data_IF_177912426216
#
_entry.id   IF_177912426216
#
_cell.length_a   1.000
_cell.length_b   1.000
_cell.length_c   1.000
_cell.angle_alpha   90.00
_cell.angle_beta   90.00
_cell.angle_gamma   90.00
#
_symmetry.space_group_name_H-M   'P 1'
#
loop_
_entity.id
_entity.type
_entity.pdbx_description
1 polymer ?
#
# COMPACT_ATOMS: atom_id res chain seq x y z
N UNK A 1 -7.30 -34.58 -4.72
CA UNK A 1 -7.00 -33.59 -5.84
C UNK A 1 -7.59 -32.65 -5.62
N UNK A 2 -6.77 -31.74 -5.57
CA UNK A 2 -7.11 -30.40 -5.05
C UNK A 2 -7.43 -29.74 -6.37
N UNK A 3 -8.53 -28.76 -6.03
CA UNK A 3 -9.19 -27.80 -7.50
C UNK A 3 -8.45 -26.35 -7.11
N UNK A 4 -8.10 -26.57 -8.18
CA UNK A 4 -7.42 -24.79 -8.20
C UNK A 4 -8.65 -23.69 -8.07
N UNK A 5 -8.69 -23.18 -6.75
CA UNK A 5 -9.58 -22.03 -6.37
C UNK A 5 -9.22 -20.88 -7.49
N UNK A 6 -9.99 -20.44 -9.06
CA UNK A 6 -9.71 -19.74 -9.73
C UNK A 6 -10.39 -18.29 -8.67
N UNK A 7 -10.01 -16.97 -8.64
CA UNK A 7 -9.64 -15.95 -7.96
C UNK A 7 -11.14 -14.97 -8.26
N UNK A 8 -12.30 -15.59 -7.82
CA UNK A 8 -13.40 -14.81 -8.28
C UNK A 8 -13.40 -13.61 -7.03
N UNK A 9 -12.44 -12.98 -6.86
CA UNK A 9 -12.86 -11.77 -5.63
C UNK A 9 -12.40 -10.72 -6.36
N UNK A 10 -11.23 -10.41 -7.66
CA UNK A 10 -10.88 -9.76 -8.83
C UNK A 10 -12.56 -8.56 -8.84
N UNK A 11 -13.64 -9.24 -9.59
CA UNK A 11 -15.23 -8.67 -9.78
C UNK A 11 -15.11 -8.17 -8.52
N UNK A 12 -14.94 -8.40 -7.60
CA UNK A 12 -15.76 -8.06 -6.05
C UNK A 12 -15.25 -6.54 -5.32
N UNK A 13 -13.85 -6.55 -5.79
CA UNK A 13 -12.88 -5.73 -5.53
C UNK A 13 -13.08 -4.36 -6.24
N UNK A 14 -13.08 -4.66 -7.67
CA UNK A 14 -13.51 -3.37 -8.74
C UNK A 14 -14.69 -2.94 -8.48
N UNK A 15 -15.88 -3.32 -8.40
CA UNK A 15 -17.32 -3.09 -7.97
C UNK A 15 -17.02 -2.37 -6.54
N UNK A 16 -16.67 -2.36 -5.37
CA UNK A 16 -16.06 -1.62 -4.34
C UNK A 16 -15.34 -0.62 -4.75
N UNK A 17 -14.10 -0.89 -5.56
CA UNK A 17 -13.62 0.53 -5.99
C UNK A 17 -14.11 1.63 -6.92
N UNK A 18 -14.86 1.28 -7.54
CA UNK A 18 -16.22 2.06 -8.72
C UNK A 18 -16.80 2.83 -7.88
N UNK A 19 -17.29 2.62 -6.55
CA UNK A 19 -18.49 3.30 -5.95
C UNK A 19 -17.67 4.37 -5.13
N UNK A 20 -16.09 4.32 -4.94
CA UNK A 20 -15.32 5.25 -4.21
C UNK A 20 -14.84 6.32 -4.93
N UNK A 21 -14.32 6.16 -6.43
CA UNK A 21 -13.87 7.20 -7.01
C UNK A 21 -14.46 7.04 -8.65
N UNK A 22 -15.58 7.78 -8.46
CA UNK A 22 -16.22 7.81 -10.33
C UNK A 22 -15.12 8.34 -11.39
N UNK A 23 -13.97 8.67 -11.21
CA UNK A 23 -12.99 9.29 -12.17
C UNK A 23 -12.35 8.04 -12.86
N UNK A 24 -11.86 6.91 -11.76
CA UNK A 24 -11.50 5.76 -12.36
C UNK A 24 -11.72 4.93 -13.32
N UNK A 25 -12.99 5.22 -13.98
CA UNK A 25 -13.63 3.97 -14.81
C UNK A 25 -12.40 3.85 -16.13
N UNK A 26 -12.05 5.35 -16.74
CA UNK A 26 -11.29 5.05 -18.34
C UNK A 26 -10.10 4.78 -18.02
N UNK A 27 -9.30 4.32 -16.72
CA UNK A 27 -7.51 3.63 -16.57
C UNK A 27 -7.86 2.57 -17.21
N UNK A 28 -9.01 1.56 -16.62
CA UNK A 28 -8.85 0.29 -16.56
C UNK A 28 -9.44 -0.30 -17.92
N UNK A 29 -10.40 0.33 -18.50
CA UNK A 29 -11.12 -0.23 -19.69
C UNK A 29 -9.89 0.00 -21.06
N UNK A 30 -8.85 0.61 -21.01
CA UNK A 30 -7.77 0.51 -21.77
C UNK A 30 -6.67 -0.85 -21.55
N UNK A 31 -6.79 -1.46 -20.36
CA UNK A 31 -6.23 -2.79 -19.92
C UNK A 31 -7.06 -4.32 -21.13
N UNK A 32 -6.74 -4.34 -21.49
CA UNK A 32 -7.39 -5.54 -22.30
C UNK A 32 -6.40 -6.56 -21.93
N UNK A 33 -6.08 -8.01 -21.98
CA UNK A 33 -5.18 -8.73 -21.89
C UNK A 33 -3.96 -8.73 -23.21
N UNK A 34 -4.64 -8.70 -24.42
CA UNK A 34 -3.98 -8.22 -25.50
C UNK A 34 -2.56 -6.70 -25.32
N UNK A 35 -2.76 -5.86 -24.93
CA UNK A 35 -2.71 -4.57 -24.23
C UNK A 35 -1.18 -4.99 -23.65
N UNK A 36 -0.91 -6.36 -22.73
CA UNK A 36 0.21 -6.55 -22.48
C UNK A 36 1.14 -7.06 -23.30
N UNK A 37 0.89 -7.90 -23.88
CA UNK A 37 1.43 -8.51 -25.45
C UNK A 37 1.99 -7.72 -26.40
N UNK A 38 1.21 -6.16 -26.84
CA UNK A 38 1.69 -5.49 -27.29
C UNK A 38 2.89 -4.23 -27.17
N UNK A 39 2.84 -4.00 -25.40
CA UNK A 39 3.78 -3.49 -24.58
C UNK A 39 4.86 -4.15 -24.75
N UNK A 40 5.42 -5.52 -24.72
CA UNK A 40 6.53 -6.16 -24.10
C UNK A 40 7.38 -6.21 -25.83
N UNK A 41 6.73 -5.51 -27.01
CA UNK A 41 7.80 -5.30 -28.67
C UNK A 41 8.13 -3.75 -28.68
N UNK A 42 7.87 -3.17 -27.85
CA UNK A 42 8.40 -1.50 -27.64
C UNK A 42 9.63 -1.44 -26.88
N UNK A 43 9.93 -1.99 -26.43
CA UNK A 43 11.43 -1.49 -25.03
C UNK A 43 11.90 -0.43 -25.64
N UNK A 44 11.73 0.61 -25.14
CA UNK A 44 12.32 2.16 -24.65
C UNK A 44 11.41 3.13 -23.60
N UNK A 45 11.82 3.66 -22.18
CA UNK A 45 11.36 4.51 -21.39
C UNK A 45 9.84 4.10 -21.09
N UNK A 46 9.17 2.90 -21.46
CA UNK A 46 8.02 2.98 -20.41
C UNK A 46 7.73 1.61 -19.64
N UNK A 47 8.66 0.93 -19.61
CA UNK A 47 8.64 -0.62 -19.03
C UNK A 47 8.86 -0.13 -17.39
N UNK A 48 9.61 0.49 -16.88
CA UNK A 48 10.35 0.83 -15.49
C UNK A 48 8.53 1.09 -14.74
N UNK A 49 8.08 2.03 -15.42
CA UNK A 49 6.59 2.54 -15.39
C UNK A 49 5.74 1.93 -14.95
N UNK A 50 4.95 0.61 -15.61
CA UNK A 50 4.55 -0.32 -15.76
C UNK A 50 4.87 -1.26 -14.83
N UNK A 51 6.16 -1.52 -14.53
CA UNK A 51 6.79 -2.52 -13.53
C UNK A 51 6.57 -1.73 -12.22
N UNK A 52 6.56 -0.31 -12.09
CA UNK A 52 6.29 0.57 -10.56
C UNK A 52 5.06 0.06 -10.20
N UNK A 53 3.99 0.16 -11.64
CA UNK A 53 2.50 0.04 -11.00
C UNK A 53 1.86 -1.63 -10.55
N UNK A 54 2.40 -2.65 -11.42
CA UNK A 54 2.39 -4.07 -11.39
C UNK A 54 2.80 -4.30 -9.46
N UNK A 55 3.95 -3.64 -9.03
CA UNK A 55 4.15 -4.18 -7.59
C UNK A 55 2.76 -3.56 -6.65
N UNK A 56 2.34 -2.66 -6.87
CA UNK A 56 1.07 -2.14 -6.01
C UNK A 56 0.01 -3.16 -5.91
N UNK A 57 0.36 -4.43 -5.99
CA UNK A 57 -0.61 -4.95 -5.89
C UNK A 57 -0.68 -6.09 -4.75
N UNK A 58 -1.53 -6.13 -3.96
CA UNK A 58 -1.58 -7.45 -3.01
C UNK A 58 -1.37 -8.13 -3.18
N UNK A 59 -0.22 -8.61 -2.69
CA UNK A 59 0.52 -10.53 -2.53
C UNK A 59 -0.16 -11.57 -1.49
N UNK A 60 -0.74 -11.87 -1.71
CA UNK A 60 -1.51 -13.00 -0.55
C UNK A 60 0.34 -13.26 0.54
N UNK A 61 1.37 -13.49 0.13
CA UNK A 61 2.46 -13.59 0.87
C UNK A 61 2.38 -12.33 1.96
N UNK A 62 1.70 -11.24 1.81
CA UNK A 62 1.37 -10.36 2.76
C UNK A 62 0.63 -10.44 4.03
N UNK A 63 -0.77 -11.72 3.99
CA UNK A 63 -1.68 -11.37 4.74
C UNK A 63 -0.80 -12.29 5.97
N UNK A 64 -1.64 -11.21 6.81
CA UNK A 64 -1.31 -12.39 8.53
C UNK A 64 -2.08 -13.03 9.11
N UNK A 65 -3.18 -13.61 7.87
CA UNK A 65 -3.91 -14.21 8.36
C UNK A 65 -5.06 -13.91 9.61
N UNK A 66 -5.23 -12.33 9.51
CA UNK A 66 -6.00 -11.44 10.30
C UNK A 66 -7.03 -10.63 9.66
N UNK A 67 -8.02 -11.31 9.23
CA UNK A 67 -8.87 -10.42 8.25
C UNK A 67 -8.91 -9.12 8.25
N UNK A 68 -9.14 -8.46 8.70
CA UNK A 68 -9.32 -7.20 9.52
C UNK A 68 -8.13 -6.48 9.17
N UNK A 69 -7.32 -6.53 9.68
CA UNK A 69 -5.64 -6.29 9.27
C UNK A 69 -5.16 -6.40 7.95
N UNK A 70 -5.52 -7.63 7.29
CA UNK A 70 -5.20 -7.82 5.77
C UNK A 70 -6.49 -6.54 5.52
N UNK A 71 -7.25 -6.20 5.32
CA UNK A 71 -8.17 -5.31 4.71
C UNK A 71 -7.51 -3.95 5.03
N UNK A 72 -6.89 -3.71 5.91
CA UNK A 72 -6.83 -2.25 6.25
C UNK A 72 -5.00 -2.30 5.67
N UNK A 73 -4.43 -3.45 5.26
CA UNK A 73 -3.33 -3.13 4.76
C UNK A 73 -2.72 -3.07 3.46
N UNK A 74 -4.58 -3.85 2.50
CA UNK A 74 -4.92 -3.40 1.14
C UNK A 74 -5.20 -1.94 0.59
N UNK A 75 -5.81 -1.50 2.12
CA UNK A 75 -6.56 -0.15 2.06
C UNK A 75 -5.32 1.12 1.82
N UNK A 76 -3.80 0.70 2.55
CA UNK A 76 -3.04 1.67 2.96
C UNK A 76 -2.23 1.41 1.56
N UNK A 77 -1.80 0.25 0.94
CA UNK A 77 -0.99 0.11 -0.25
C UNK A 77 -1.92 0.65 -1.22
N UNK A 78 -2.83 0.46 -1.37
CA UNK A 78 -4.42 1.20 -2.17
C UNK A 78 -3.70 2.78 -2.08
N UNK A 79 -3.47 3.54 -1.05
CA UNK A 79 -3.61 4.83 -0.59
C UNK A 79 -2.03 5.20 -0.93
N UNK A 80 -0.85 4.38 -0.71
CA UNK A 80 0.66 4.92 -1.59
C UNK A 80 0.37 4.94 -3.26
N UNK A 81 -0.47 3.88 -3.65
CA UNK A 81 -0.63 3.45 -4.93
C UNK A 81 -0.99 4.99 -5.92
N UNK A 82 -2.16 5.32 -5.55
CA UNK A 82 -2.62 6.53 -5.83
C UNK A 82 -2.01 7.91 -5.33
N UNK A 83 -0.99 8.04 -3.88
CA UNK A 83 -0.37 9.21 -3.93
C UNK A 83 0.88 8.89 -5.04
N UNK A 84 1.63 7.97 -5.31
CA UNK A 84 2.32 7.44 -6.44
C UNK A 84 2.12 7.76 -7.45
N UNK A 85 0.83 7.91 -7.72
CA UNK A 85 0.26 8.29 -9.03
C UNK A 85 0.42 9.57 -9.79
N UNK A 86 -0.12 10.40 -8.41
CA UNK A 86 -0.55 11.75 -8.30
C UNK A 86 0.82 12.53 -8.84
N UNK A 87 1.90 11.93 -8.09
CA UNK A 87 3.24 12.29 -8.53
C UNK A 87 3.95 12.23 -9.16
N UNK A 88 3.28 10.98 -9.91
CA UNK A 88 3.90 10.48 -11.15
C UNK A 88 3.62 11.30 -12.46
N UNK A 89 2.27 11.85 -12.45
CA UNK A 89 1.59 12.63 -13.51
C UNK A 89 1.46 13.98 -13.20
N UNK A 90 2.64 14.40 -12.50
CA UNK A 90 3.15 15.75 -12.26
C UNK A 90 1.89 16.41 -11.46
N UNK A 91 0.75 16.19 -11.15
CA UNK A 91 -0.48 16.45 -10.39
C UNK A 91 0.05 17.77 -9.55
N UNK A 92 -1.01 19.02 -9.71
CA UNK A 92 -0.69 19.78 -8.61
C UNK A 92 -0.22 19.36 -7.46
N UNK A 93 0.32 20.41 -6.63
CA UNK A 93 0.87 20.25 -5.51
C UNK A 93 0.05 19.92 -4.16
N UNK A 94 -1.42 20.98 -4.44
CA UNK A 94 -2.44 20.30 -3.79
C UNK A 94 -2.97 18.97 -3.42
N UNK A 95 -2.99 18.69 -4.97
CA UNK A 95 -3.69 17.31 -5.13
C UNK A 95 -2.92 16.18 -4.41
N UNK A 96 -1.56 16.31 -4.39
CA UNK A 96 -0.06 15.36 -3.70
C UNK A 96 -0.64 15.70 -2.39
N UNK A 97 -0.68 16.30 -2.02
CA UNK A 97 -0.59 16.94 -0.47
C UNK A 97 -1.93 16.30 0.30
N UNK A 98 -2.76 16.60 -0.97
CA UNK A 98 -3.96 15.37 0.52
C UNK A 98 -4.15 14.59 0.32
N UNK A 99 -3.23 13.99 -0.68
CA UNK A 99 -2.69 12.64 -1.04
C UNK A 99 -1.97 11.83 0.30
N UNK A 100 -1.19 12.46 0.78
CA UNK A 100 -0.46 12.47 1.90
C UNK A 100 -1.15 12.34 3.09
N UNK A 101 -2.17 13.56 3.27
CA UNK A 101 -2.99 13.25 4.53
C UNK A 101 -3.83 12.27 4.75
N UNK A 102 -4.16 11.62 3.60
CA UNK A 102 -5.43 10.77 3.75
C UNK A 102 -4.24 9.61 3.65
N UNK A 103 -3.19 9.70 3.24
CA UNK A 103 -2.41 8.02 3.29
C UNK A 103 -1.91 7.94 4.78
N UNK A 104 -1.28 9.08 5.55
CA UNK A 104 -0.86 9.56 6.73
C UNK A 104 -2.55 9.21 8.02
N UNK A 105 -3.83 9.54 7.40
CA UNK A 105 -4.90 9.58 8.36
C UNK A 105 -5.21 7.93 8.37
N UNK A 106 -4.76 6.87 7.04
CA UNK A 106 -4.94 5.66 7.00
C UNK A 106 -3.94 4.88 7.46
N UNK A 107 -2.46 5.29 7.88
CA UNK A 107 -1.91 4.48 8.57
C UNK A 107 -1.75 4.80 9.96
N UNK A 108 -1.78 6.24 10.47
CA UNK A 108 -2.00 6.06 11.53
C UNK A 108 -2.94 5.62 12.54
N UNK A 109 -4.14 5.44 11.85
CA UNK A 109 -5.08 4.74 12.17
C UNK A 109 -4.73 3.23 12.30
N UNK A 110 -4.94 2.82 11.58
CA UNK A 110 -4.15 1.10 11.15
C UNK A 110 -3.26 0.90 12.47
N UNK A 111 -2.23 1.30 12.87
CA UNK A 111 -1.49 1.34 13.66
C UNK A 111 -1.77 1.62 14.89
N UNK A 112 -2.81 2.70 15.30
CA UNK A 112 -3.01 2.64 16.45
C UNK A 112 -3.91 1.23 16.62
N UNK A 113 -5.04 0.90 16.16
CA UNK A 113 -5.63 -0.15 16.03
C UNK A 113 -5.13 -1.69 16.37
N UNK A 114 -3.42 -1.69 15.73
CA UNK A 114 -2.58 -2.83 15.96
C UNK A 114 -2.07 -2.40 17.47
N UNK A 115 -1.70 -1.11 17.82
CA UNK A 115 -1.10 -1.51 19.09
C UNK A 115 -1.84 -1.08 20.10
N UNK A 116 -3.00 -0.96 20.01
CA UNK A 116 -4.32 -1.77 21.13
C UNK A 116 -4.49 -2.89 21.45
N UNK A 117 -4.34 -3.55 19.92
CA UNK A 117 -4.45 -5.07 20.26
C UNK A 117 -3.34 -5.89 20.72
N UNK A 118 -2.01 -5.21 20.20
CA UNK A 118 -0.78 -5.84 21.02
C UNK A 118 -0.49 -5.43 22.19
N UNK A 119 -1.42 -4.48 22.93
CA UNK A 119 -1.48 -3.74 24.16
C UNK A 119 -2.43 -4.85 25.30
N UNK A 120 -3.28 -5.07 24.42
CA UNK A 120 -4.64 -6.09 25.31
C UNK A 120 -4.32 -7.47 25.24
N UNK A 121 -3.27 -7.84 24.44
CA UNK A 121 -2.80 -9.45 24.42
C UNK A 121 -1.18 -9.32 24.55
N UNK A 122 -0.71 -8.57 25.28
CA UNK A 122 0.50 -8.47 25.98
C UNK A 122 1.51 -8.68 25.05
N UNK A 123 1.52 -8.48 23.94
CA UNK A 123 2.65 -8.57 22.83
C UNK A 123 3.94 -8.59 23.33
N UNK A 124 4.68 -9.38 23.57
CA UNK A 124 6.32 -8.99 24.00
C UNK A 124 6.88 -7.83 23.32
N UNK A 125 6.91 -7.34 21.94
CA UNK A 125 7.52 -6.78 21.22
C UNK A 125 6.83 -5.62 21.16
N UNK A 126 5.87 -5.02 22.22
CA UNK A 126 4.82 -3.85 21.47
C UNK A 126 5.78 -2.25 21.51
N UNK A 127 6.39 -2.68 22.49
CA UNK A 127 7.46 -1.18 22.76
C UNK A 127 8.52 -0.80 21.23
N UNK A 128 8.81 -2.14 20.89
CA UNK A 128 9.64 -1.63 19.14
C UNK A 128 8.40 -1.89 18.43
N UNK A 129 7.91 -2.13 18.41
CA UNK A 129 6.25 -2.06 16.69
C UNK A 129 6.03 -0.52 16.96
N UNK A 130 5.25 -0.05 18.38
CA UNK A 130 5.15 1.26 18.83
C UNK A 130 6.59 2.21 18.17
N UNK A 131 7.60 2.13 18.57
CA UNK A 131 8.79 2.83 17.48
C UNK A 131 8.92 2.91 16.12
N UNK A 132 8.73 1.24 16.07
CA UNK A 132 9.00 1.76 14.20
C UNK A 132 7.47 2.40 13.44
N UNK A 133 6.48 2.29 14.17
CA UNK A 133 5.47 2.91 13.66
C UNK A 133 5.21 4.26 13.62
N UNK A 134 5.96 4.71 14.74
CA UNK A 134 6.56 6.60 15.02
C UNK A 134 7.77 7.01 13.62
N UNK A 135 8.14 5.59 13.35
CA UNK A 135 9.24 6.27 12.27
C UNK A 135 8.70 6.23 10.91
N UNK A 136 7.95 5.22 10.53
CA UNK A 136 7.21 5.22 9.53
C UNK A 136 6.10 6.48 8.81
N UNK A 137 5.34 7.19 10.25
CA UNK A 137 4.97 8.37 10.44
C UNK A 137 5.68 9.50 9.96
N UNK A 138 6.65 9.80 10.67
CA UNK A 138 7.78 10.45 10.65
C UNK A 138 8.45 10.86 9.41
N UNK A 139 8.99 9.33 8.85
CA UNK A 139 9.19 9.69 7.45
C UNK A 139 8.44 9.93 6.26
N UNK A 140 7.14 9.89 6.55
CA UNK A 140 5.95 9.99 5.60
C UNK A 140 5.81 11.68 5.97
N UNK A 141 5.92 12.07 7.21
CA UNK A 141 6.03 13.45 7.22
C UNK A 141 7.03 14.46 6.60
N UNK A 142 8.10 14.01 6.82
CA UNK A 142 9.54 14.47 6.06
C UNK A 142 9.27 14.45 4.77
N UNK A 143 8.65 13.38 3.81
CA UNK A 143 8.26 13.14 2.13
C UNK A 143 6.97 14.83 1.93
N UNK A 144 6.47 14.68 2.75
CA UNK A 144 5.04 15.68 2.26
C UNK A 144 6.25 17.16 2.57
N UNK A 145 6.64 17.32 3.85
CA UNK A 145 7.46 18.58 4.12
C UNK A 145 8.18 19.28 2.81
N UNK A 146 9.30 17.69 2.06
CA UNK A 146 9.94 17.94 0.98
C UNK A 146 8.56 18.47 -0.23
N UNK A 147 7.64 18.13 -0.57
CA UNK A 147 6.91 18.27 -1.68
C UNK A 147 6.21 19.78 -1.13
N UNK A 148 6.33 20.55 -0.17
CA UNK A 148 5.67 21.74 0.38
C UNK A 148 6.88 22.33 0.37
N UNK A 149 8.23 22.02 0.13
CA UNK A 149 9.28 23.02 -0.08
C UNK A 149 10.00 22.99 -1.43
N UNK A 150 10.02 21.99 -2.13
CA UNK A 150 10.96 21.76 -2.84
C UNK A 150 10.24 21.52 -4.69
N UNK A 151 10.99 21.04 -5.47
CA UNK A 151 10.65 20.69 -6.49
C UNK A 151 10.55 19.12 -6.73
N UNK A 152 9.37 18.66 -7.52
CA UNK A 152 9.28 16.69 -7.56
C UNK A 152 10.17 16.24 -8.60
N UNK A 153 11.16 16.44 -8.70
CA UNK A 153 12.14 15.92 -9.17
C UNK A 153 11.80 14.36 -9.42
N UNK A 154 12.11 13.45 -10.76
CA UNK A 154 11.97 12.04 -10.93
C UNK A 154 12.83 11.30 -10.28
N UNK A 155 13.75 11.61 -9.10
CA UNK A 155 14.54 10.99 -8.39
C UNK A 155 14.10 11.57 -6.88
N UNK A 156 13.13 12.15 -6.42
CA UNK A 156 12.38 12.07 -5.47
C UNK A 156 11.83 11.43 -5.00
N UNK A 157 10.50 11.01 -6.67
CA UNK A 157 9.27 10.22 -6.88
C UNK A 157 9.74 8.90 -6.74
N UNK A 158 11.00 8.80 -6.99
CA UNK A 158 11.55 6.85 -6.77
C UNK A 158 12.16 6.68 -5.37
N UNK A 159 12.73 7.79 -4.66
CA UNK A 159 12.79 8.08 -3.33
C UNK A 159 11.37 7.38 -2.65
N UNK A 160 10.63 8.28 -2.88
CA UNK A 160 9.31 8.05 -2.14
C UNK A 160 8.81 6.67 -2.24
N UNK A 161 8.95 6.06 -3.50
CA UNK A 161 8.50 4.74 -4.01
C UNK A 161 8.94 3.93 -2.74
N UNK A 162 10.65 4.15 -2.73
CA UNK A 162 11.29 3.21 -2.34
C UNK A 162 11.16 2.73 -0.63
N UNK A 163 10.49 4.54 -0.07
CA UNK A 163 10.30 4.23 1.17
C UNK A 163 9.35 3.96 1.69
N UNK A 164 8.16 4.60 0.80
CA UNK A 164 6.82 3.80 0.93
C UNK A 164 6.15 2.78 1.27
N UNK A 165 6.19 2.26 -0.42
CA UNK A 165 5.97 1.02 -0.75
C UNK A 165 6.71 -0.22 -0.37
N UNK A 166 8.00 -0.08 -0.41
CA UNK A 166 8.12 -0.96 -0.26
C UNK A 166 8.71 -0.99 1.41
N UNK A 167 9.03 -0.25 1.89
CA UNK A 167 9.08 0.35 3.34
C UNK A 167 7.48 -0.22 4.27
N UNK A 168 6.77 -0.20 3.60
CA UNK A 168 4.95 -1.04 4.12
C UNK A 168 5.29 -1.97 3.82
N UNK A 169 5.33 -2.77 2.82
CA UNK A 169 5.81 -4.28 2.63
C UNK A 169 6.53 -5.03 3.43
N UNK A 170 7.59 -3.91 3.66
CA UNK A 170 7.97 -4.84 4.81
C UNK A 170 8.10 -4.84 5.72
N UNK A 171 7.31 -3.45 6.51
CA UNK A 171 7.06 -3.95 8.12
C UNK A 171 5.72 -4.96 8.08
N UNK A 172 4.86 -5.14 7.36
CA UNK A 172 4.14 -5.94 7.00
C UNK A 172 4.83 -7.73 7.21
N UNK A 173 6.01 -7.58 6.39
CA UNK A 173 6.49 -9.14 6.69
C UNK A 173 7.28 -9.39 7.29
N UNK A 174 7.84 -8.25 8.12
CA UNK A 174 8.90 -8.49 9.28
C UNK A 174 8.26 -8.09 10.41
N UNK A 175 7.33 -7.47 10.47
CA UNK A 175 6.70 -7.11 11.80
C UNK A 175 5.12 -7.61 12.50
N UNK A 176 4.46 -7.44 11.29
CA UNK A 176 2.57 -7.35 11.32
C UNK A 176 2.33 -9.29 11.61
N UNK A 177 3.15 -9.63 10.22
CA UNK A 177 3.48 -11.05 10.07
C UNK A 177 3.12 -11.79 11.87
N UNK A 178 4.88 -11.76 12.78
CA UNK A 178 4.76 -11.89 14.03
C UNK A 178 3.78 -11.69 14.93
N UNK A 179 3.51 -10.70 14.96
CA UNK A 179 2.26 -10.48 15.80
C UNK A 179 1.24 -11.31 15.32
N UNK A 180 0.74 -11.21 14.00
CA UNK A 180 -0.59 -12.12 13.47
C UNK A 180 -0.26 -13.46 14.08
N UNK A 181 1.36 -13.90 13.97
CA UNK A 181 1.00 -15.08 14.19
C UNK A 181 1.17 -15.93 15.87
N UNK A 182 1.60 -14.76 16.78
CA UNK A 182 1.00 -14.47 17.72
C UNK A 182 -0.25 -14.31 18.45
N UNK A 183 -1.30 -13.60 17.86
CA UNK A 183 -2.54 -13.24 18.24
C UNK A 183 -3.09 -14.29 18.02
N UNK A 184 -3.06 -15.01 16.76
CA UNK A 184 -3.70 -16.13 16.29
C UNK A 184 -3.86 -17.61 17.33
N UNK A 185 -2.51 -17.55 17.84
CA UNK A 185 -2.08 -18.38 19.10
C UNK A 185 -2.80 -17.94 20.09
N UNK A 186 -2.23 -17.07 21.00
CA UNK A 186 -3.51 -15.98 21.95
C UNK A 186 -4.45 -16.35 22.06
N UNK A 187 -5.78 -16.77 20.95
CA UNK A 187 -7.24 -16.33 20.72
C UNK A 187 -7.77 -17.86 20.67
N UNK A 188 -6.27 -19.05 20.47
CA UNK A 188 -6.30 -20.68 20.66
C UNK A 188 -6.75 -21.40 21.28
N UNK A 189 -5.70 -20.66 22.19
CA UNK A 189 -5.14 -21.02 23.67
C UNK A 189 -5.97 -20.23 24.81
#
# INVERSE_FOLDING_TARGET
MYEILENKNAGLQYNLFKKIHPGFKTFFDDFNEDSLAIMGKKANVNDEIIILFMNSIWDDNLSIGIGNIDRQHKEILNCISELLFFMKQNKSKKVILKAFDETEKFISRHFKEEEAIQKQYKYPKYKTIVKEHRKVLSELDKLKCFVENGSMSPLFVANTYQKMFNGYRRHILELDKEFGEFLLKSIRG
#
